data_IF_951485810107
#
_entry.id   IF_951485810107
#
_cell.length_a   1.000
_cell.length_b   1.000
_cell.length_c   1.000
_cell.angle_alpha   90.00
_cell.angle_beta   90.00
_cell.angle_gamma   90.00
#
_symmetry.space_group_name_H-M   'P 1'
#
loop_
_entity.id
_entity.type
_entity.pdbx_description
1 polymer ?
#
# COMPACT_ATOMS: atom_id res chain seq x y z
N UNK A 1 11.30 0.60 -3.35
CA UNK A 1 11.01 -0.69 -3.06
C UNK A 1 12.41 -1.85 -3.04
N UNK A 2 12.44 -2.43 -1.50
CA UNK A 2 13.73 -3.11 -1.14
C UNK A 2 13.47 -4.62 -1.27
N UNK A 3 12.65 -4.67 -2.07
CA UNK A 3 12.13 -6.06 -2.23
C UNK A 3 11.37 -7.18 -1.10
N UNK A 4 10.96 -6.19 -0.13
CA UNK A 4 9.67 -6.55 0.90
C UNK A 4 8.74 -5.36 1.16
N UNK A 5 7.61 -6.71 0.89
CA UNK A 5 6.35 -5.95 0.72
C UNK A 5 6.19 -4.84 2.81
N UNK A 6 6.44 -6.08 3.27
CA UNK A 6 6.58 -5.62 5.13
C UNK A 6 7.15 -4.31 5.21
N UNK A 7 8.93 -4.77 4.90
CA UNK A 7 9.60 -3.18 4.89
C UNK A 7 9.45 -2.13 4.37
N UNK A 8 8.51 -2.23 2.76
CA UNK A 8 7.88 -0.88 2.37
C UNK A 8 6.91 -0.48 3.14
N UNK A 9 5.83 -0.98 3.38
CA UNK A 9 5.22 -0.50 3.83
C UNK A 9 5.48 0.22 5.72
N UNK A 10 6.37 -0.56 6.13
CA UNK A 10 6.96 0.29 7.38
C UNK A 10 7.55 1.45 7.13
N UNK A 11 8.24 1.88 5.96
CA UNK A 11 8.60 2.75 5.31
C UNK A 11 7.50 3.96 4.84
N UNK A 12 6.61 3.41 4.71
CA UNK A 12 5.07 4.45 4.53
C UNK A 12 4.98 4.68 6.36
N UNK A 13 4.62 3.85 7.00
CA UNK A 13 4.33 4.32 8.45
C UNK A 13 5.36 5.31 8.88
N UNK A 14 6.71 5.30 8.77
CA UNK A 14 7.63 6.26 9.69
C UNK A 14 8.24 7.43 8.46
N UNK A 15 7.45 7.35 7.15
CA UNK A 15 7.38 8.72 6.73
C UNK A 15 8.70 8.49 5.94
N UNK A 16 9.24 7.51 5.47
CA UNK A 16 10.36 7.40 4.54
C UNK A 16 10.41 7.00 3.22
N UNK A 17 9.02 6.43 2.73
CA UNK A 17 8.33 6.32 1.53
C UNK A 17 7.10 7.19 1.92
N UNK A 18 6.67 7.78 0.28
CA UNK A 18 5.36 8.03 0.57
C UNK A 18 4.14 7.60 -0.22
N UNK A 19 4.50 6.41 -1.36
CA UNK A 19 3.63 5.91 -2.18
C UNK A 19 4.96 4.38 -2.17
N UNK A 20 3.70 3.36 -1.65
CA UNK A 20 4.33 2.15 -2.00
C UNK A 20 3.14 1.00 -2.56
N UNK A 21 3.35 0.93 -3.73
CA UNK A 21 1.93 -0.83 -4.30
C UNK A 21 2.71 -1.76 -5.11
N UNK A 22 2.35 -2.85 -5.00
CA UNK A 22 2.48 -4.45 -5.11
C UNK A 22 1.31 -5.13 -5.83
N UNK A 23 1.68 -5.91 -6.60
CA UNK A 23 0.89 -6.95 -7.66
C UNK A 23 1.26 -8.13 -7.45
N UNK A 24 0.41 -9.62 -6.90
CA UNK A 24 0.86 -10.35 -6.44
C UNK A 24 2.35 -11.07 -5.71
N UNK A 25 1.89 -10.17 -4.41
CA UNK A 25 2.23 -10.74 -3.33
C UNK A 25 2.56 -12.24 -3.06
N UNK A 26 3.31 -13.28 -2.44
CA UNK A 26 3.15 -14.40 -2.23
C UNK A 26 2.24 -14.94 -1.32
N UNK A 27 2.01 -13.80 -0.37
CA UNK A 27 0.56 -13.98 1.06
C UNK A 27 -0.09 -13.09 1.70
N UNK A 28 -1.19 -13.40 2.55
CA UNK A 28 -1.38 -11.88 3.25
C UNK A 28 -0.21 -11.56 4.28
N UNK A 29 0.20 -12.75 4.84
CA UNK A 29 1.20 -12.80 5.24
C UNK A 29 2.48 -11.61 5.58
N UNK A 30 2.57 -11.18 4.12
CA UNK A 30 3.51 -10.39 3.69
C UNK A 30 3.12 -8.78 4.03
N UNK A 31 1.87 -8.22 3.96
CA UNK A 31 1.20 -7.54 4.17
C UNK A 31 0.73 -7.01 5.53
N UNK A 32 0.06 -8.51 6.18
CA UNK A 32 -0.51 -8.10 7.30
C UNK A 32 -0.38 -7.13 8.44
N UNK A 33 0.98 -7.56 9.33
CA UNK A 33 1.45 -6.87 9.70
C UNK A 33 1.86 -5.21 9.54
N UNK A 34 2.27 -4.89 8.09
CA UNK A 34 2.12 -3.66 7.92
C UNK A 34 0.89 -2.86 7.37
N UNK A 35 0.19 -3.38 7.55
CA UNK A 35 -1.57 -2.93 7.26
C UNK A 35 -1.92 -2.18 8.29
N UNK A 36 -1.21 -2.96 9.39
CA UNK A 36 -1.86 -2.38 11.12
C UNK A 36 -0.89 -1.10 11.11
N UNK A 37 0.30 -1.02 10.70
CA UNK A 37 0.96 -0.58 11.29
C UNK A 37 1.05 1.22 10.28
N UNK A 38 0.92 0.50 8.88
CA UNK A 38 0.47 1.62 8.26
C UNK A 38 -0.83 2.77 8.64
N UNK A 39 -1.72 1.96 9.24
CA UNK A 39 -3.28 2.62 9.62
C UNK A 39 -3.02 3.49 11.22
N UNK A 40 -2.52 2.56 12.03
CA UNK A 40 -2.09 3.28 13.45
C UNK A 40 -1.17 4.71 12.81
N UNK A 41 -0.12 4.48 11.94
CA UNK A 41 0.33 5.60 11.95
C UNK A 41 -0.25 7.19 11.09
N UNK A 42 -1.21 6.55 10.59
CA UNK A 42 -2.26 7.54 9.76
C UNK A 42 -1.92 7.50 8.55
N UNK A 43 -1.29 6.15 8.13
CA UNK A 43 -0.98 6.23 6.55
C UNK A 43 -2.27 5.64 6.23
N UNK A 44 -2.53 5.61 5.01
CA UNK A 44 -3.67 5.25 3.91
C UNK A 44 -3.39 3.73 3.28
N UNK A 45 -3.60 2.33 3.55
CA UNK A 45 -3.90 1.25 2.55
C UNK A 45 -5.05 1.21 2.06
N UNK A 46 -4.95 0.45 1.05
CA UNK A 46 -6.13 0.27 -0.44
C UNK A 46 -5.96 -0.23 -1.70
N UNK A 47 -6.61 -0.66 -2.11
CA UNK A 47 -6.32 -1.66 -3.11
C UNK A 47 -6.08 -0.79 -4.26
N UNK A 48 -5.06 -0.96 -5.36
CA UNK A 48 -4.04 -0.35 -6.52
C UNK A 48 -5.55 0.58 -7.33
N UNK A 49 -6.56 -0.14 -7.40
CA UNK A 49 -7.63 0.07 -8.27
C UNK A 49 -8.79 0.91 -7.44
N UNK A 50 -8.27 1.64 -6.27
CA UNK A 50 -8.55 2.72 -5.72
C UNK A 50 -10.32 2.12 -4.62
N UNK A 51 -10.54 0.92 -4.53
CA UNK A 51 -11.03 -0.01 -3.69
C UNK A 51 -10.74 -0.16 -2.27
N UNK A 52 -11.28 -0.33 -1.38
CA UNK A 52 -11.07 -0.78 -0.36
C UNK A 52 -10.00 -2.08 -0.04
N UNK A 53 -9.05 -1.84 0.66
CA UNK A 53 -7.82 -3.12 0.90
C UNK A 53 -8.72 -4.49 1.27
N UNK A 54 -8.36 -5.54 0.78
CA UNK A 54 -8.43 -6.95 1.13
C UNK A 54 -7.19 -7.38 0.86
N UNK A 55 -7.21 -8.16 1.96
CA UNK A 55 -6.02 -8.82 2.18
C UNK A 55 -5.59 -9.98 1.79
N UNK A 56 -6.88 -10.57 0.90
CA UNK A 56 -6.90 -12.24 0.32
C UNK A 56 -6.67 -11.70 -1.14
N UNK A 57 -6.79 -10.51 -1.54
CA UNK A 57 -6.71 -10.03 -3.15
C UNK A 57 -5.56 -10.02 -3.84
N UNK A 58 -4.19 -10.27 -2.83
CA UNK A 58 -2.83 -10.24 -3.48
C UNK A 58 -2.51 -8.78 -4.28
N UNK A 59 -3.12 -7.82 -3.91
CA UNK A 59 -2.95 -6.48 -4.15
C UNK A 59 -2.85 -5.31 -3.21
N UNK A 60 -1.91 -4.78 -3.15
CA UNK A 60 -1.49 -3.63 -2.32
C UNK A 60 -0.94 -2.20 -2.25
N UNK A 61 -1.99 -1.47 -2.45
CA UNK A 61 -1.25 0.18 -2.11
C UNK A 61 -1.01 0.71 -0.85
N UNK A 62 -0.28 1.33 -0.52
CA UNK A 62 -0.35 1.89 0.71
C UNK A 62 0.30 3.67 0.53
N UNK A 63 -0.24 4.74 1.03
CA UNK A 63 0.36 5.96 0.92
C UNK A 63 0.19 6.55 2.28
N UNK A 64 1.00 7.94 2.33
CA UNK A 64 0.47 9.32 3.05
C UNK A 64 -1.07 9.31 2.69
N UNK A 65 -1.51 9.97 3.59
CA UNK A 65 -3.35 10.44 2.97
C UNK A 65 -3.21 11.45 1.62
N UNK A 66 -2.06 12.26 1.44
CA UNK A 66 -2.10 13.03 0.83
C UNK A 66 -2.21 12.38 -1.02
N UNK A 67 -1.51 11.05 -1.07
CA UNK A 67 -0.80 10.79 -2.40
C UNK A 67 -1.86 9.54 -2.66
N UNK A 68 -2.90 9.19 -1.81
CA UNK A 68 -3.61 8.40 -2.25
C UNK A 68 -5.11 8.39 -4.03
N UNK A 69 -5.27 10.08 -3.89
CA UNK A 69 -6.54 9.83 -4.91
C UNK A 69 -5.93 10.04 -6.19
N UNK A 70 -4.26 11.02 -6.04
CA UNK A 70 -3.52 11.68 -7.29
C UNK A 70 -2.99 9.88 -7.74
N UNK A 71 -2.41 8.79 -6.80
CA UNK A 71 -2.30 7.52 -7.29
C UNK A 71 -3.17 7.15 -8.03
N UNK A 72 -4.36 6.75 -7.30
CA UNK A 72 -5.50 5.96 -8.29
C UNK A 72 -6.12 6.59 -9.49
N UNK A 73 -5.67 7.88 -9.81
CA UNK A 73 -6.11 8.30 -11.03
C UNK A 73 -5.35 8.56 -11.87
N UNK A 74 -3.87 8.72 -11.54
CA UNK A 74 -2.67 8.46 -12.51
C UNK A 74 -2.89 7.09 -12.78
N UNK A 75 -2.86 5.94 -12.20
CA UNK A 75 -3.12 4.54 -12.50
C UNK A 75 -3.82 4.49 -13.34
N UNK A 76 -5.34 4.56 -13.36
CA UNK A 76 -6.50 4.47 -14.47
C UNK A 76 -6.39 5.12 -15.98
N UNK A 77 -5.34 6.24 -15.85
CA UNK A 77 -5.17 7.27 -17.06
C UNK A 77 -3.82 6.09 -18.06
N UNK A 78 -3.74 5.03 -17.13
CA UNK A 78 -2.56 4.44 -17.65
C UNK A 78 -3.25 3.04 -18.60
N UNK A 79 -4.38 2.70 -18.14
CA UNK A 79 -5.34 1.77 -18.49
C UNK A 79 -6.13 2.26 -20.20
#
# INVERSE_FOLDING_TARGET
MCGSCALDLCGIACGRLDLFYELGFGGPWDVAGGAVIVKEAGGVIFDPSGKEFDITSQRVAASNPLLKDAFVEALRELE
#
